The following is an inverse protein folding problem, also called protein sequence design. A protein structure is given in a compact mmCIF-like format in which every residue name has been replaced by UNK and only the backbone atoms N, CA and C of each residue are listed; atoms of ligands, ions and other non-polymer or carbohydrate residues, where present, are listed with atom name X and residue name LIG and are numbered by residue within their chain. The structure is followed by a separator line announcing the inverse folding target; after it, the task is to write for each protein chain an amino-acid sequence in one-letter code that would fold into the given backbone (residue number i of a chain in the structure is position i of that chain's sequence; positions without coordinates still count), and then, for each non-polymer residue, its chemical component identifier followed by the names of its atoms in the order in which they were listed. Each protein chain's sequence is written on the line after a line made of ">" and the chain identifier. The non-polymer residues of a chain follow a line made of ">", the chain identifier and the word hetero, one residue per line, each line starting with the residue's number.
data_IF_041061290327
#
_entry.id   IF_041061290327
#
_cell.length_a   1.000
_cell.length_b   1.000
_cell.length_c   1.000
_cell.angle_alpha   90.00
_cell.angle_beta   90.00
_cell.angle_gamma   90.00
#
_symmetry.space_group_name_H-M   'P 1'
#
loop_
_entity.id
_entity.type
_entity.pdbx_description
1 polymer ?
#
# COMPACT_ATOMS: atom_id res chain seq x y z
N UNK A 1 -16.22 21.52 -19.52
CA UNK A 1 -16.13 20.58 -20.08
C UNK A 1 -14.77 19.43 -19.46
N UNK A 2 -13.61 20.76 -19.04
CA UNK A 2 -11.93 20.01 -18.68
C UNK A 2 -11.98 19.22 -17.73
N UNK A 3 -12.86 18.84 -16.43
CA UNK A 3 -12.35 18.07 -15.73
C UNK A 3 -12.33 16.21 -16.16
N UNK A 4 -13.17 16.05 -16.93
CA UNK A 4 -13.02 14.67 -16.75
C UNK A 4 -11.53 14.21 -17.60
N UNK A 5 -11.43 14.63 -18.36
CA UNK A 5 -9.60 13.82 -19.20
C UNK A 5 -8.54 13.74 -17.85
N UNK A 6 -8.40 14.75 -17.35
CA UNK A 6 -7.65 14.50 -16.01
C UNK A 6 -7.23 13.62 -15.21
N UNK A 7 -8.87 13.03 -14.68
CA UNK A 7 -9.38 12.03 -13.91
C UNK A 7 -8.97 10.84 -14.67
N UNK A 8 -8.81 10.56 -16.03
CA UNK A 8 -9.23 9.42 -16.35
C UNK A 8 -7.08 9.03 -16.36
N UNK A 9 -6.55 10.09 -16.85
CA UNK A 9 -5.24 10.17 -16.43
C UNK A 9 -4.83 9.76 -15.06
N UNK A 10 -5.29 10.31 -14.11
CA UNK A 10 -4.60 9.84 -12.80
C UNK A 10 -5.46 8.46 -12.33
N UNK A 11 -6.44 8.03 -12.41
CA UNK A 11 -7.26 6.53 -12.39
C UNK A 11 -6.40 5.62 -12.68
N UNK A 12 -5.11 5.96 -14.05
CA UNK A 12 -4.42 5.02 -14.87
C UNK A 12 -3.15 4.75 -14.33
N UNK A 13 -2.52 5.92 -13.60
CA UNK A 13 -1.70 6.19 -13.42
C UNK A 13 -1.53 5.36 -11.76
N UNK A 14 -2.47 5.13 -11.21
CA UNK A 14 -2.85 4.68 -9.67
C UNK A 14 -3.41 3.22 -9.67
N UNK A 15 -4.22 2.52 -11.36
CA UNK A 15 -3.48 1.38 -11.63
C UNK A 15 -2.73 0.36 -12.15
N UNK A 16 -1.93 1.80 -12.90
CA UNK A 16 -0.19 1.51 -13.10
C UNK A 16 0.46 0.86 -12.02
N UNK A 17 0.34 1.91 -10.34
CA UNK A 17 0.65 1.75 -9.40
C UNK A 17 0.76 0.31 -8.65
N UNK A 18 -0.68 0.27 -8.48
CA UNK A 18 -0.90 -0.84 -8.04
C UNK A 18 -0.81 -1.98 -8.33
N UNK A 19 -0.79 -2.39 -9.87
CA UNK A 19 -0.07 -3.46 -10.57
C UNK A 19 0.98 -3.47 -10.37
N UNK A 20 2.04 -2.75 -10.46
CA UNK A 20 3.68 -2.70 -10.30
C UNK A 20 3.70 -3.19 -8.57
N UNK A 21 2.84 -2.46 -7.81
CA UNK A 21 3.22 -2.83 -6.06
C UNK A 21 2.90 -4.85 -5.70
N UNK A 22 1.90 -4.91 -6.56
CA UNK A 22 1.17 -6.40 -6.82
C UNK A 22 2.27 -7.42 -7.24
N UNK A 23 2.97 -7.00 -8.60
CA UNK A 23 4.18 -7.63 -9.51
C UNK A 23 5.40 -7.58 -8.80
N UNK A 24 5.93 -6.74 -7.68
CA UNK A 24 7.17 -6.58 -6.53
C UNK A 24 6.79 -7.73 -5.86
N UNK A 25 5.73 -7.79 -4.71
CA UNK A 25 5.39 -8.64 -4.16
C UNK A 25 5.43 -10.18 -4.65
N UNK A 26 5.03 -10.15 -5.78
CA UNK A 26 4.87 -11.57 -6.19
C UNK A 26 6.09 -11.91 -6.61
N UNK A 27 7.35 -11.38 -7.12
CA UNK A 27 8.74 -11.25 -7.56
C UNK A 27 9.32 -11.44 -5.89
N UNK A 28 9.03 -10.72 -4.78
CA UNK A 28 9.51 -11.16 -3.79
C UNK A 28 9.23 -12.60 -2.83
N UNK A 29 8.15 -12.88 -3.43
CA UNK A 29 7.92 -14.53 -2.65
C UNK A 29 8.16 -15.55 -3.62
N UNK A 30 9.26 -15.36 -4.81
CA UNK A 30 9.66 -15.86 -5.81
C UNK A 30 8.24 -16.51 -7.11
N UNK A 31 7.39 -16.19 -6.27
CA UNK A 31 6.06 -16.77 -7.15
C UNK A 31 6.22 -16.54 -8.83
N UNK A 32 5.82 -17.61 -9.70
CA UNK A 32 5.69 -17.46 -10.93
C UNK A 32 4.26 -16.96 -11.24
N UNK A 33 3.84 -16.10 -12.90
CA UNK A 33 2.68 -15.50 -12.69
C UNK A 33 1.39 -16.92 -12.98
N UNK A 34 2.12 -18.10 -13.44
CA UNK A 34 1.15 -19.30 -13.60
C UNK A 34 0.65 -19.81 -12.17
N UNK A 35 1.65 -19.74 -11.04
CA UNK A 35 1.00 -19.92 -9.62
C UNK A 35 0.07 -19.26 -9.60
N UNK A 36 0.13 -17.70 -9.42
CA UNK A 36 -0.94 -17.04 -8.99
C UNK A 36 -2.19 -16.77 -9.95
N UNK A 37 -1.65 -16.87 -11.30
CA UNK A 37 -3.16 -17.19 -11.73
C UNK A 37 -4.18 -18.30 -11.93
N UNK A 38 -3.48 -19.39 -11.63
CA UNK A 38 -4.56 -20.31 -10.99
C UNK A 38 -4.76 -20.31 -9.44
N UNK A 39 -4.27 -20.15 -8.80
CA UNK A 39 -4.39 -19.57 -7.43
C UNK A 39 -6.09 -18.51 -7.50
N UNK A 40 -5.51 -17.47 -8.04
CA UNK A 40 -7.01 -16.83 -8.60
C UNK A 40 -7.94 -17.06 -9.32
N UNK A 41 -7.77 -18.19 -10.20
CA UNK A 41 -8.47 -18.89 -10.98
C UNK A 41 -8.77 -18.09 -12.24
N UNK A 42 -7.76 -17.48 -13.02
CA UNK A 42 -8.04 -16.71 -14.04
C UNK A 42 -6.78 -16.86 -14.89
N UNK A 43 -7.08 -16.69 -16.08
CA UNK A 43 -5.86 -16.71 -17.04
C UNK A 43 -4.60 -15.60 -17.05
N UNK A 44 -3.12 -16.73 -17.39
CA UNK A 44 -2.18 -16.13 -16.98
C UNK A 44 -1.93 -14.92 -18.11
N UNK A 45 -2.55 -14.39 -19.07
CA UNK A 45 -2.90 -13.24 -19.58
C UNK A 45 -3.49 -12.01 -18.92
N UNK A 46 -4.55 -12.45 -18.29
CA UNK A 46 -5.17 -11.42 -17.47
C UNK A 46 -4.35 -11.28 -16.39
N UNK A 47 -3.68 -12.12 -15.50
CA UNK A 47 -2.65 -11.43 -14.66
C UNK A 47 -1.59 -10.77 -15.12
N UNK A 48 -1.20 -10.79 -16.40
CA UNK A 48 0.09 -9.85 -16.79
C UNK A 48 -0.56 -8.20 -17.41
N UNK A 49 -1.52 -8.16 -17.36
CA UNK A 49 -2.49 -6.90 -17.48
C UNK A 49 -3.19 -6.49 -16.76
N UNK A 50 -3.09 -6.84 -15.34
CA UNK A 50 -3.31 -6.59 -13.78
C UNK A 50 -1.91 -5.77 -13.56
N UNK A 51 -0.62 -6.72 -13.97
CA UNK A 51 0.42 -6.06 -13.10
C UNK A 51 0.86 -5.10 -14.52
N UNK A 52 0.74 -4.93 -15.79
CA UNK A 52 1.06 -3.88 -16.02
C UNK A 52 0.24 -2.51 -15.83
N UNK A 53 -0.68 -2.43 -15.76
CA UNK A 53 -2.41 -1.61 -15.29
C UNK A 53 -2.74 -1.63 -16.66
N UNK A 54 -2.75 -2.56 -17.49
CA UNK A 54 -4.06 -2.60 -18.32
C UNK A 54 -4.95 -3.02 -18.22
N UNK A 55 -5.50 -3.98 -17.34
CA UNK A 55 -6.70 -4.64 -16.41
C UNK A 55 -6.74 -4.03 -15.24
N UNK A 56 -7.82 -3.63 -15.11
CA UNK A 56 -8.21 -3.12 -13.53
C UNK A 56 -8.36 -4.44 -12.56
N UNK A 57 -8.27 -4.63 -11.40
CA UNK A 57 -7.93 -5.78 -10.46
C UNK A 57 -9.20 -5.41 -9.68
N UNK A 58 -10.00 -7.10 -9.46
CA UNK A 58 -11.70 -6.48 -9.14
C UNK A 58 -11.11 -6.87 -7.69
N UNK A 59 -12.03 -6.45 -6.59
CA UNK A 59 -12.03 -6.24 -5.40
C UNK A 59 -11.51 -7.97 -4.66
N UNK A 60 -12.56 -8.77 -5.16
CA UNK A 60 -11.80 -10.00 -4.75
C UNK A 60 -10.68 -11.06 -5.73
N UNK A 61 -10.61 -10.31 -6.50
CA UNK A 61 -8.49 -10.68 -6.94
C UNK A 61 -7.80 -10.45 -5.83
N UNK A 62 -7.56 -8.54 -5.28
CA UNK A 62 -7.48 -7.85 -4.66
C UNK A 62 -7.28 -8.34 -3.75
N UNK A 63 -8.12 -8.96 -2.12
CA UNK A 63 -8.34 -9.55 -1.22
C UNK A 63 -7.74 -10.71 -1.53
N UNK A 64 -8.11 -11.99 -2.40
CA UNK A 64 -7.24 -12.91 -2.25
C UNK A 64 -5.37 -12.64 -2.97
N UNK A 65 -4.91 -11.76 -3.43
CA UNK A 65 -3.46 -11.63 -3.79
C UNK A 65 -3.41 -10.99 -2.62
N UNK A 66 -3.81 -10.35 -1.45
CA UNK A 66 -3.36 -9.55 -0.34
C UNK A 66 -3.01 -11.03 0.66
N UNK A 67 -3.97 -11.84 0.87
CA UNK A 67 -3.81 -13.28 1.62
C UNK A 67 -2.60 -13.86 1.05
N UNK A 68 -2.51 -14.17 -0.53
CA UNK A 68 -1.30 -15.07 -0.97
C UNK A 68 0.09 -14.43 -0.69
N UNK A 69 -0.03 -12.96 -0.79
CA UNK A 69 1.16 -11.83 -0.81
C UNK A 69 1.63 -11.84 0.75
N UNK A 70 0.66 -12.29 1.50
CA UNK A 70 1.09 -11.98 3.56
C UNK A 70 1.09 -10.60 3.68
N UNK A 71 0.37 -9.46 2.69
CA UNK A 71 0.52 -8.19 2.77
C UNK A 71 -1.30 -7.44 3.20
N UNK A 72 -1.63 -6.68 4.01
CA UNK A 72 -2.50 -5.84 3.78
C UNK A 72 -3.21 -5.51 2.68
N UNK A 73 -4.64 -4.75 2.17
CA UNK A 73 -4.71 -4.17 0.71
C UNK A 73 -4.29 -2.72 0.74
N UNK A 74 -3.60 -2.21 2.03
CA UNK A 74 -3.59 -0.77 1.77
C UNK A 74 -1.93 -0.68 1.10
N UNK A 75 -1.44 -1.95 1.46
CA UNK A 75 0.14 -1.97 1.08
C UNK A 75 -0.15 -1.64 -0.60
N UNK A 76 -1.30 -2.19 -1.29
CA UNK A 76 -1.40 -2.66 -2.76
C UNK A 76 -2.36 -1.37 -3.01
N UNK A 77 -3.00 -0.35 -2.42
CA UNK A 77 -3.71 0.72 -2.99
C UNK A 77 -2.75 1.95 -2.14
N UNK A 78 -2.15 1.79 -1.89
CA UNK A 78 -1.46 2.77 -0.95
C UNK A 78 -1.77 4.14 0.09
N UNK A 79 -3.36 3.50 0.54
CA UNK A 79 -3.79 3.98 1.88
C UNK A 79 -2.85 3.31 2.87
N UNK A 80 -1.49 2.41 2.72
CA UNK A 80 -1.07 2.23 4.00
C UNK A 80 0.30 2.99 3.35
N UNK A 81 0.16 4.30 4.15
CA UNK A 81 1.42 5.27 4.12
C UNK A 81 2.11 4.76 5.07
N UNK A 82 2.35 3.90 5.61
CA UNK A 82 3.20 2.85 6.64
C UNK A 82 5.18 3.18 6.18
N UNK A 83 5.22 4.03 6.99
CA UNK A 83 6.37 5.12 7.33
C UNK A 83 7.52 5.71 6.03
N UNK A 84 6.81 5.14 4.83
CA UNK A 84 7.63 5.67 3.87
C UNK A 84 7.49 6.76 3.09
N UNK A 85 6.18 7.19 3.83
CA UNK A 85 5.88 9.08 2.75
C UNK A 85 5.97 9.88 4.35
N UNK A 86 6.75 9.40 5.50
CA UNK A 86 7.41 10.31 6.77
C UNK A 86 8.76 10.63 6.46
N UNK A 87 8.89 12.22 6.78
CA UNK A 87 10.21 13.31 6.69
C UNK A 87 10.99 11.76 7.68
N UNK A 88 12.23 11.87 7.35
CA UNK A 88 13.09 10.57 7.40
C UNK A 88 14.08 10.79 9.15
N UNK A 89 13.29 12.01 9.89
CA UNK A 89 13.18 12.06 11.23
C UNK A 89 12.32 11.24 11.88
N UNK A 90 11.17 11.69 11.37
CA UNK A 90 10.01 11.17 11.42
C UNK A 90 9.77 9.43 11.40
N UNK A 91 10.34 9.33 10.06
CA UNK A 91 10.62 7.68 10.55
C UNK A 91 11.12 6.71 11.21
N UNK A 92 12.54 7.56 11.28
CA UNK A 92 13.47 6.93 12.51
C UNK A 92 12.54 6.69 14.52
N UNK A 93 12.02 8.23 14.50
CA UNK A 93 11.40 7.97 15.65
C UNK A 93 9.97 6.79 15.72
N UNK A 94 9.09 6.74 14.40
CA UNK A 94 8.20 5.68 14.37
C UNK A 94 8.97 4.18 14.84
N UNK A 95 10.10 3.78 14.45
CA UNK A 95 11.07 2.28 14.28
C UNK A 95 11.04 2.50 15.90
N UNK A 96 11.79 3.36 15.98
CA UNK A 96 11.94 3.67 17.46
C UNK A 96 10.65 3.23 18.95
N UNK A 97 9.72 3.96 18.62
CA UNK A 97 8.55 3.67 19.20
C UNK A 97 8.01 2.35 19.28
N UNK A 98 7.93 2.06 17.85
CA UNK A 98 7.19 0.22 17.81
C UNK A 98 7.82 -0.86 19.09
N UNK A 99 9.43 -0.22 19.01
CA UNK A 99 9.81 -1.11 20.37
C UNK A 99 9.34 -0.69 21.67
N UNK A 100 8.74 0.12 21.94
CA UNK A 100 8.49 0.84 23.15
C UNK A 100 7.42 -0.22 23.96
N UNK A 101 7.02 0.27 25.15
CA UNK A 101 5.90 -0.65 25.99
C UNK A 101 4.80 0.30 25.39
N UNK A 102 3.06 -0.74 25.60
CA UNK A 102 2.16 0.27 25.59
C UNK A 102 2.29 1.63 26.20
N UNK A 103 2.60 1.82 27.48
CA UNK A 103 2.68 2.83 28.39
C UNK A 103 3.27 3.60 27.91
N UNK A 104 4.26 3.10 27.39
CA UNK A 104 5.44 4.79 27.22
C UNK A 104 5.26 4.84 25.71
N UNK A 105 4.27 4.32 24.75
CA UNK A 105 3.36 5.33 23.48
C UNK A 105 2.92 5.61 23.68
N UNK A 106 2.00 5.30 24.90
CA UNK A 106 0.51 6.41 25.31
C UNK A 106 1.24 7.95 25.98
N UNK A 107 2.36 7.95 26.59
CA UNK A 107 3.43 8.66 27.00
C UNK A 107 3.99 9.69 26.12
N UNK A 108 4.23 8.90 24.63
CA UNK A 108 4.88 9.96 24.02
C UNK A 108 3.46 10.42 22.83
N UNK A 109 2.06 10.01 22.91
CA UNK A 109 1.06 11.07 22.37
C UNK A 109 0.69 11.41 23.04
N UNK A 110 0.69 11.67 24.74
CA UNK A 110 0.55 12.71 25.94
C UNK A 110 1.61 14.11 25.56
N UNK A 111 2.54 13.83 25.19
CA UNK A 111 3.91 14.33 25.21
C UNK A 111 3.84 15.51 23.47
N UNK A 112 3.11 14.46 22.67
CA UNK A 112 2.62 15.06 21.28
C UNK A 112 1.83 16.32 21.31
N UNK A 113 0.49 15.87 21.88
CA UNK A 113 -0.38 16.64 22.05
C UNK A 113 0.15 18.30 23.22
N UNK A 114 0.67 17.87 23.81
CA UNK A 114 1.41 18.97 25.04
C UNK A 114 1.83 20.19 24.02
N UNK A 115 3.23 19.58 23.29
CA UNK A 115 3.46 20.42 21.80
C UNK A 115 2.98 20.39 20.83
N UNK A 116 1.74 20.28 20.72
CA UNK A 116 0.84 20.95 19.71
C UNK A 116 0.24 21.78 20.36
N UNK A 117 -0.06 21.49 21.63
CA UNK A 117 -0.81 23.10 22.42
C UNK A 117 -0.14 24.28 23.18
N UNK A 118 1.36 24.16 23.11
CA UNK A 118 1.98 25.23 23.08
C UNK A 118 2.45 25.88 21.92
N UNK A 119 2.84 25.28 21.12
CA UNK A 119 2.67 26.25 19.61
C UNK A 119 1.75 26.51 19.01
N UNK A 120 0.62 26.52 19.26
CA UNK A 120 -1.27 27.16 18.92
C UNK A 120 -1.28 28.44 20.58
N UNK A 121 -0.15 28.70 20.90
CA UNK A 121 -0.18 29.45 21.96
C UNK A 121 0.45 30.75 21.22
#
# INVERSE_FOLDING_TARGET
>A
MSGSAASHSQDDIERKRLGERLREARKYLGLKQDEVAQYLKIPRTALTDIENGQRKVEAIELSRLAKLYRQPVGFFTGDDKGTSDLPADVAHLARRAADLSTQDRAELGKFAEYLRSRASR
#
